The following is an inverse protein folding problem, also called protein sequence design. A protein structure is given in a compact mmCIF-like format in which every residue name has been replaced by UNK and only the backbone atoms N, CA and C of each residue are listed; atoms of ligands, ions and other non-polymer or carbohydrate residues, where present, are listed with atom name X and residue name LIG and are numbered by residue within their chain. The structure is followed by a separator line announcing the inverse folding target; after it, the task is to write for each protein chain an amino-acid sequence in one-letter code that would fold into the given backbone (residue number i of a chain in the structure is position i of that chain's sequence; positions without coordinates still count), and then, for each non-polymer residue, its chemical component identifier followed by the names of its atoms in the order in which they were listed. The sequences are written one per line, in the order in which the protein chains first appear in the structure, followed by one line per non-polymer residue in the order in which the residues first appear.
data_IF_128907685477
#
_entry.id   IF_128907685477
#
_cell.length_a   1.000
_cell.length_b   1.000
_cell.length_c   1.000
_cell.angle_alpha   90.00
_cell.angle_beta   90.00
_cell.angle_gamma   90.00
#
_symmetry.space_group_name_H-M   'P 1'
#
loop_
_entity.id
_entity.type
_entity.pdbx_description
1 polymer ?
#
# COMPACT_ATOMS: atom_id res chain seq x y z
N UNK A 1 -11.90 7.48 32.18
CA UNK A 1 -12.31 7.10 31.03
C UNK A 1 -11.37 5.73 31.04
N UNK A 2 -12.20 4.91 31.23
CA UNK A 2 -11.33 3.56 30.15
C UNK A 2 -11.17 3.76 28.55
N UNK A 3 -10.00 3.61 28.21
CA UNK A 3 -9.80 3.41 26.86
C UNK A 3 -10.10 2.47 26.28
N UNK A 4 -11.17 2.34 25.41
CA UNK A 4 -11.50 1.45 24.40
C UNK A 4 -10.54 -0.14 24.33
N UNK A 5 -11.02 -1.03 24.57
CA UNK A 5 -9.59 -2.37 24.42
C UNK A 5 -9.25 -2.14 22.49
N UNK A 6 -9.75 -1.64 21.95
CA UNK A 6 -9.34 -1.85 20.26
C UNK A 6 -8.23 -0.48 20.77
N UNK A 7 -8.41 0.54 20.77
CA UNK A 7 -7.68 1.60 21.15
C UNK A 7 -6.31 1.33 21.98
N UNK A 8 -6.30 0.66 22.93
CA UNK A 8 -5.16 0.09 23.68
C UNK A 8 -4.56 -1.04 23.13
N UNK A 9 -5.10 -1.87 22.46
CA UNK A 9 -4.48 -2.89 21.60
C UNK A 9 -3.68 -2.26 20.20
N UNK A 10 -4.52 -1.27 19.53
CA UNK A 10 -3.55 -0.44 18.34
C UNK A 10 -2.83 0.79 19.08
N UNK A 11 -2.15 0.96 20.02
CA UNK A 11 -0.68 1.50 20.23
C UNK A 11 -0.30 0.73 20.76
N UNK A 12 -0.36 -0.71 20.56
CA UNK A 12 0.87 -1.52 21.61
C UNK A 12 1.61 -2.26 19.75
N UNK A 13 1.00 -1.36 18.64
CA UNK A 13 1.53 -1.65 17.34
C UNK A 13 3.36 -1.42 17.50
N UNK A 14 3.96 -2.29 18.06
CA UNK A 14 5.68 -1.63 17.61
C UNK A 14 5.30 -1.40 15.91
N UNK A 15 6.55 -0.80 15.21
CA UNK A 15 6.85 -0.70 13.79
C UNK A 15 6.53 -2.29 13.31
N UNK A 16 5.72 -2.82 12.64
CA UNK A 16 5.94 -4.03 11.82
C UNK A 16 6.85 -3.59 10.61
N UNK A 17 6.80 -5.05 10.01
CA UNK A 17 7.95 -5.02 8.98
C UNK A 17 6.74 -3.87 7.33
N UNK A 18 7.43 -3.64 7.70
CA UNK A 18 6.61 -2.40 6.55
C UNK A 18 6.76 -2.48 4.87
N UNK A 19 6.11 -3.13 4.80
CA UNK A 19 6.11 -3.65 3.16
C UNK A 19 6.59 -2.57 1.70
N UNK A 20 7.05 -2.57 0.89
CA UNK A 20 7.39 -1.31 0.22
C UNK A 20 7.27 -2.46 -1.65
N UNK A 21 7.16 -1.42 -2.18
CA UNK A 21 7.25 -1.65 -3.82
C UNK A 21 8.99 -0.84 -4.61
N UNK A 22 9.78 -1.38 -5.47
CA UNK A 22 10.60 -0.90 -6.66
C UNK A 22 9.04 -0.50 -7.48
N UNK A 23 9.17 0.89 -7.40
CA UNK A 23 8.58 1.12 -9.08
C UNK A 23 9.60 1.83 -9.93
N UNK A 24 9.93 1.31 -11.30
CA UNK A 24 10.23 1.72 -12.06
C UNK A 24 10.15 2.82 -13.11
N UNK A 25 10.37 3.99 -13.39
CA UNK A 25 9.36 4.63 -14.23
C UNK A 25 9.88 4.55 -15.47
N UNK A 26 11.56 4.32 -15.84
CA UNK A 26 11.64 4.31 -17.18
C UNK A 26 13.07 2.92 -16.98
N UNK A 27 12.47 2.31 -18.31
CA UNK A 27 13.33 0.81 -18.25
C UNK A 27 14.36 1.51 -20.00
N UNK A 28 15.64 1.75 -19.13
CA UNK A 28 16.75 2.45 -20.19
C UNK A 28 17.27 1.32 -20.88
N UNK A 29 17.22 -0.41 -20.29
CA UNK A 29 17.47 -1.36 -21.03
C UNK A 29 16.50 -1.88 -21.91
N UNK A 30 15.84 -1.57 -21.75
CA UNK A 30 14.37 -2.36 -22.57
C UNK A 30 13.99 -3.51 -22.38
N UNK A 31 14.88 -4.37 -21.41
CA UNK A 31 14.65 -5.70 -20.64
C UNK A 31 13.74 -5.62 -19.82
N UNK A 32 13.50 -4.65 -18.64
CA UNK A 32 12.82 -5.07 -17.51
C UNK A 32 11.61 -4.95 -17.15
N UNK A 33 11.08 -4.03 -18.42
CA UNK A 33 9.83 -3.11 -18.47
C UNK A 33 9.98 -2.30 -17.13
N UNK A 34 8.69 -1.34 -17.32
CA UNK A 34 8.28 0.02 -16.19
C UNK A 34 7.21 -0.82 -15.09
N UNK A 35 7.19 -0.02 -14.59
CA UNK A 35 5.66 -0.16 -13.44
C UNK A 35 6.62 -0.91 -12.03
N UNK A 36 5.63 -1.76 -11.59
CA UNK A 36 6.49 -2.47 -10.19
C UNK A 36 7.00 -3.43 -10.19
N UNK A 37 8.62 -3.37 -9.92
CA UNK A 37 9.45 -4.67 -10.73
C UNK A 37 10.03 -5.16 -9.16
N UNK A 38 9.80 -5.25 -8.28
CA UNK A 38 10.07 -5.79 -7.06
C UNK A 38 9.15 -5.73 -6.07
N UNK A 39 8.57 -6.73 -4.72
CA UNK A 39 8.23 -6.16 -3.80
C UNK A 39 9.21 -6.39 -2.53
N UNK A 40 9.08 -5.58 -1.59
CA UNK A 40 9.86 -5.81 -0.45
C UNK A 40 9.51 -5.51 1.71
N UNK A 41 10.73 -5.91 1.65
CA UNK A 41 9.95 -5.63 3.44
C UNK A 41 11.14 -5.01 3.77
N UNK A 42 10.81 -4.10 4.61
CA UNK A 42 11.41 -3.50 5.57
C UNK A 42 11.28 -3.47 7.08
N UNK A 43 12.58 -4.23 8.01
CA UNK A 43 12.17 -4.51 9.48
C UNK A 43 12.39 -3.62 10.13
N UNK A 44 11.69 -3.62 11.27
CA UNK A 44 11.76 -2.56 12.52
C UNK A 44 12.81 -3.03 12.82
N UNK A 45 14.26 -2.31 12.77
CA UNK A 45 15.34 -2.92 13.93
C UNK A 45 15.66 -1.31 14.78
N UNK A 46 16.38 -1.17 15.72
CA UNK A 46 16.56 -0.03 16.42
C UNK A 46 17.78 0.85 15.08
N UNK A 47 16.95 1.57 14.20
CA UNK A 47 18.00 2.21 13.17
C UNK A 47 17.67 2.14 11.35
N UNK A 48 16.64 0.99 11.78
CA UNK A 48 15.48 0.74 10.49
C UNK A 48 16.03 0.43 8.95
N UNK A 49 16.94 -0.25 9.22
CA UNK A 49 17.56 -0.98 8.15
C UNK A 49 18.00 -2.24 7.13
N UNK A 50 17.13 -3.15 8.18
CA UNK A 50 17.20 -4.55 6.74
C UNK A 50 16.02 -4.61 6.03
N UNK A 51 16.17 -5.03 4.92
CA UNK A 51 15.14 -5.11 3.82
C UNK A 51 15.27 -6.20 3.42
N UNK A 52 14.11 -6.89 2.78
CA UNK A 52 14.18 -8.10 2.01
C UNK A 52 13.63 -7.28 0.93
N UNK A 53 14.06 -8.11 -0.35
CA UNK A 53 13.65 -7.74 -1.89
C UNK A 53 13.22 -8.75 -2.57
N UNK A 54 12.08 -9.28 -2.92
CA UNK A 54 12.17 -9.87 -4.41
C UNK A 54 11.64 -9.30 -5.68
N UNK A 55 12.70 -9.80 -6.58
CA UNK A 55 12.16 -9.42 -7.80
C UNK A 55 11.33 -9.87 -8.72
N UNK A 56 10.56 -9.30 -9.26
CA UNK A 56 9.12 -9.83 -10.13
C UNK A 56 9.99 -10.61 -11.19
N UNK A 57 8.78 -11.60 -12.10
CA UNK A 57 8.96 -11.96 -13.39
C UNK A 57 9.88 -13.54 -13.04
N UNK A 58 9.82 -14.14 -14.15
CA UNK A 58 10.66 -15.72 -14.43
C UNK A 58 11.56 -16.10 -13.33
N UNK A 59 12.62 -15.11 -13.77
CA UNK A 59 13.70 -15.24 -13.16
C UNK A 59 14.26 -14.35 -12.13
N UNK A 60 12.86 -13.94 -11.38
CA UNK A 60 13.29 -13.46 -9.81
C UNK A 60 14.14 -13.70 -9.07
N UNK A 61 14.80 -12.89 -8.38
CA UNK A 61 15.43 -13.28 -7.21
C UNK A 61 15.13 -12.99 -5.74
N UNK A 62 15.59 -13.40 -4.46
CA UNK A 62 15.76 -12.77 -3.14
C UNK A 62 16.97 -12.28 -2.60
N UNK A 63 16.88 -11.45 -2.12
CA UNK A 63 18.19 -10.56 -1.50
C UNK A 63 17.74 -9.98 -0.52
N UNK A 64 18.49 -10.03 0.12
CA UNK A 64 18.52 -9.30 2.12
C UNK A 64 19.69 -8.18 1.87
N UNK A 65 19.13 -7.76 2.42
CA UNK A 65 20.11 -6.13 2.66
C UNK A 65 20.29 -5.29 4.05
N UNK A 66 21.55 -5.62 4.55
CA UNK A 66 21.55 -4.78 5.82
C UNK A 66 21.16 -3.33 6.13
N UNK A 67 20.71 -2.69 4.53
CA UNK A 67 20.12 -1.09 4.78
C UNK A 67 19.31 -0.83 3.41
N UNK A 68 18.03 -0.03 3.49
CA UNK A 68 17.36 -0.06 2.76
C UNK A 68 17.84 1.10 1.52
N UNK A 69 18.93 1.66 2.30
CA UNK A 69 19.52 2.71 1.45
C UNK A 69 20.22 2.45 0.70
N UNK A 70 21.03 0.92 0.44
CA UNK A 70 21.73 0.22 -0.35
C UNK A 70 21.04 -0.15 -1.41
N UNK A 71 19.73 -0.88 -1.74
CA UNK A 71 18.96 -0.77 -2.60
C UNK A 71 18.32 0.25 -3.35
N UNK A 72 18.34 1.28 -2.31
CA UNK A 72 18.08 2.96 -3.21
C UNK A 72 19.12 3.00 -4.09
N UNK A 73 20.84 3.50 -3.46
CA UNK A 73 21.25 3.94 -3.82
C UNK A 73 22.05 2.30 -5.67
N UNK A 74 22.09 1.10 -5.55
CA UNK A 74 22.28 0.56 -6.77
C UNK A 74 20.78 0.17 -7.62
N UNK A 75 19.62 0.53 -7.21
CA UNK A 75 18.64 0.04 -7.83
C UNK A 75 17.89 1.63 -8.45
N UNK A 76 17.91 2.59 -8.25
CA UNK A 76 17.92 3.39 -8.14
C UNK A 76 17.25 4.55 -9.23
N UNK A 77 18.61 4.29 -10.34
CA UNK A 77 18.75 4.46 -11.69
C UNK A 77 18.51 5.86 -11.77
N UNK A 78 19.70 6.63 -11.11
CA UNK A 78 19.40 8.24 -11.18
C UNK A 78 17.78 8.98 -11.02
N UNK A 79 16.97 7.91 -9.99
CA UNK A 79 15.36 8.24 -9.65
C UNK A 79 14.85 7.63 -10.49
N UNK A 80 15.02 6.52 -11.84
CA UNK A 80 14.16 6.23 -12.97
C UNK A 80 13.42 4.80 -11.97
N UNK A 81 14.20 4.41 -10.76
CA UNK A 81 13.57 3.94 -10.03
C UNK A 81 13.12 4.24 -8.49
N UNK A 82 12.26 4.21 -7.64
CA UNK A 82 12.09 4.74 -6.27
C UNK A 82 11.67 3.51 -5.55
N UNK A 83 11.98 3.55 -4.21
CA UNK A 83 11.44 2.88 -3.23
C UNK A 83 9.69 3.40 -2.84
N UNK A 84 8.92 2.95 -3.00
CA UNK A 84 7.23 3.48 -2.76
C UNK A 84 6.83 2.20 -1.07
N UNK A 85 7.02 3.25 -0.56
CA UNK A 85 5.86 2.44 1.09
C UNK A 85 4.69 1.87 0.55
N UNK A 86 4.23 1.05 0.92
CA UNK A 86 2.85 0.69 0.56
C UNK A 86 1.89 1.14 2.12
N UNK A 87 1.18 2.20 2.10
CA UNK A 87 0.88 2.72 3.02
C UNK A 87 -0.38 1.92 3.82
N UNK A 88 0.02 0.97 4.12
CA UNK A 88 -1.31 -0.38 4.96
C UNK A 88 -2.28 0.21 5.98
N UNK A 89 -1.49 0.96 7.16
CA UNK A 89 -1.94 1.39 8.24
C UNK A 89 -3.16 2.27 7.71
N UNK A 90 -2.78 3.20 6.93
CA UNK A 90 -3.72 4.53 6.28
C UNK A 90 -4.74 3.96 5.32
N UNK A 91 -4.83 2.64 4.48
CA UNK A 91 -5.23 1.88 3.74
C UNK A 91 -6.53 1.32 5.00
N UNK A 92 -5.97 0.55 5.65
CA UNK A 92 -6.64 -0.45 7.03
C UNK A 92 -7.58 1.01 7.47
N UNK A 93 -6.91 1.77 7.83
CA UNK A 93 -7.63 2.94 8.30
C UNK A 93 -8.91 3.87 7.26
N UNK A 94 -8.50 3.61 6.33
CA UNK A 94 -9.45 4.23 5.08
C UNK A 94 -10.38 2.97 4.51
N UNK A 95 -10.26 2.08 4.74
CA UNK A 95 -11.10 0.43 4.85
C UNK A 95 -12.19 0.95 6.24
N UNK A 96 -12.04 0.96 6.60
CA UNK A 96 -12.50 0.82 7.85
C UNK A 96 -13.48 1.88 8.12
N UNK A 97 -12.84 3.00 7.40
CA UNK A 97 -13.87 4.03 7.81
C UNK A 97 -14.91 4.37 6.50
N UNK A 98 -14.13 3.71 5.62
CA UNK A 98 -15.29 3.04 4.50
C UNK A 98 -16.03 2.16 4.86
N UNK A 99 -16.16 1.17 5.33
CA UNK A 99 -17.19 0.06 5.90
C UNK A 99 -18.18 0.69 7.10
N UNK A 100 -17.59 1.60 7.41
CA UNK A 100 -18.48 1.90 9.20
C UNK A 100 -19.67 3.05 8.25
N UNK A 101 -18.99 3.86 7.08
CA UNK A 101 -20.20 4.93 6.40
C UNK A 101 -21.53 3.92 4.84
N UNK A 102 -20.75 3.27 4.95
CA UNK A 102 -21.21 2.40 3.47
C UNK A 102 -22.76 2.23 3.65
N UNK A 103 -23.33 1.49 4.63
CA UNK A 103 -24.66 1.32 5.25
C UNK A 103 -25.35 2.57 4.91
N UNK A 104 -24.69 3.78 5.75
CA UNK A 104 -25.64 4.94 5.24
C UNK A 104 -25.52 5.90 3.99
N UNK A 105 -25.05 5.42 3.36
CA UNK A 105 -24.73 5.77 1.87
C UNK A 105 -25.31 4.79 1.04
N UNK A 106 -25.98 3.88 1.77
CA UNK A 106 -27.17 2.95 0.80
C UNK A 106 -26.64 1.96 -0.01
N UNK A 107 -24.50 1.96 -0.06
CA UNK A 107 -23.71 0.61 -0.61
C UNK A 107 -23.54 -0.38 -0.18
N UNK A 108 -24.70 -0.99 -0.04
CA UNK A 108 -24.33 -2.52 0.10
C UNK A 108 -24.20 -3.88 -0.26
N UNK A 109 -23.66 -3.28 -1.22
CA UNK A 109 -23.04 -5.12 -1.92
C UNK A 109 -21.52 -4.86 -2.21
N UNK A 110 -20.64 -5.61 -1.41
CA UNK A 110 -19.04 -5.60 -1.70
C UNK A 110 -18.96 -5.90 -3.34
N UNK A 111 -18.24 -5.12 -3.96
CA UNK A 111 -17.86 -6.36 -4.82
C UNK A 111 -16.62 -7.27 -4.97
N UNK A 112 -17.21 -8.57 -5.52
CA UNK A 112 -16.32 -9.50 -5.13
C UNK A 112 -14.84 -9.52 -4.94
N UNK A 113 -14.22 -9.63 -4.52
CA UNK A 113 -12.80 -9.82 -4.76
C UNK A 113 -12.39 -10.56 -5.79
N UNK A 114 -11.89 -10.18 -6.73
CA UNK A 114 -11.76 -11.68 -8.09
C UNK A 114 -10.13 -12.07 -7.66
N UNK A 115 -9.87 -12.77 -7.29
CA UNK A 115 -8.19 -12.98 -7.26
C UNK A 115 -7.90 -13.39 -8.64
N UNK A 116 -6.65 -13.02 -9.36
CA UNK A 116 -5.85 -13.06 -10.38
C UNK A 116 -5.51 -12.18 -11.22
N UNK A 117 -6.46 -10.69 -11.63
CA UNK A 117 -6.63 -9.43 -12.29
C UNK A 117 -6.56 -8.49 -11.31
N UNK A 118 -5.15 -7.86 -11.56
CA UNK A 118 -3.93 -6.46 -10.95
C UNK A 118 -3.75 -7.16 -9.41
N UNK A 119 -2.81 -6.34 -9.04
CA UNK A 119 -2.22 -6.81 -7.70
C UNK A 119 -3.63 -6.46 -6.79
N UNK A 120 -3.45 -7.54 -5.50
CA UNK A 120 -5.07 -6.76 -4.93
C UNK A 120 -5.13 -5.81 -4.30
N UNK A 121 -4.29 -5.44 -4.02
CA UNK A 121 -3.70 -3.51 -3.76
C UNK A 121 -4.56 -2.54 -4.60
N UNK A 122 -4.41 -2.58 -5.87
CA UNK A 122 -4.70 -2.17 -7.24
C UNK A 122 -6.97 -2.17 -6.95
N UNK A 123 -7.03 -3.06 -6.96
CA UNK A 123 -8.97 -3.42 -6.25
C UNK A 123 -9.12 -2.69 -5.11
N UNK A 124 -7.95 -3.02 -3.87
CA UNK A 124 -8.50 -2.55 -3.07
C UNK A 124 -8.94 -0.78 -2.80
N UNK A 125 -7.87 -0.05 -3.78
CA UNK A 125 -7.02 1.45 -4.20
C UNK A 125 -8.67 1.77 -4.78
N UNK A 126 -9.25 1.21 -5.97
CA UNK A 126 -9.83 0.98 -6.18
C UNK A 126 -11.37 1.52 -5.78
N UNK A 127 -11.71 0.61 -4.68
CA UNK A 127 -12.72 0.48 -4.11
C UNK A 127 -13.28 1.75 -2.78
N UNK A 128 -11.39 2.24 -2.44
CA UNK A 128 -11.76 2.81 -1.45
C UNK A 128 -12.36 4.73 -1.91
N UNK A 129 -12.13 4.54 -3.54
CA UNK A 129 -11.70 5.95 -4.01
C UNK A 129 -13.06 6.02 -4.53
N UNK A 130 -13.87 4.87 -5.30
CA UNK A 130 -15.32 4.90 -5.73
C UNK A 130 -16.06 5.06 -4.56
N UNK A 131 -16.04 4.51 -3.02
CA UNK A 131 -16.51 4.85 -1.92
C UNK A 131 -16.37 6.44 -1.68
N UNK A 132 -15.28 6.97 -1.67
CA UNK A 132 -14.86 8.27 -1.31
C UNK A 132 -15.84 9.37 -2.43
N UNK A 133 -15.95 8.99 -3.48
CA UNK A 133 -16.50 9.85 -4.33
C UNK A 133 -18.08 9.58 -4.47
N UNK A 134 -18.54 8.72 -3.55
CA UNK A 134 -19.70 8.74 -3.22
C UNK A 134 -20.18 9.46 -2.06
N UNK A 135 -19.28 9.39 -0.86
CA UNK A 135 -19.69 10.44 -0.06
C UNK A 135 -19.39 11.56 -0.33
N UNK A 136 -18.38 12.08 -1.21
CA UNK A 136 -18.13 13.88 -1.48
C UNK A 136 -19.47 14.15 -2.55
N UNK A 137 -19.98 13.16 -3.18
CA UNK A 137 -21.54 13.33 -4.03
C UNK A 137 -22.50 13.78 -3.26
N UNK A 138 -22.64 12.85 -1.80
CA UNK A 138 -23.81 12.68 -1.37
C UNK A 138 -23.92 14.00 -0.42
N UNK A 139 -22.52 14.48 0.06
CA UNK A 139 -22.19 15.62 1.05
C UNK A 139 -22.52 17.12 0.09
N UNK A 140 -22.26 17.17 -1.04
CA UNK A 140 -22.07 18.30 -1.82
C UNK A 140 -23.77 18.58 -2.09
N UNK A 141 -24.61 17.20 -2.24
CA UNK A 141 -25.93 17.34 -2.77
C UNK A 141 -27.05 18.05 -1.33
N UNK A 142 -25.94 17.86 0.10
CA UNK A 142 -26.71 18.08 1.08
C UNK A 142 -26.23 19.42 1.55
N UNK A 143 -25.36 20.27 1.22
CA UNK A 143 -25.17 21.58 1.12
C UNK A 143 -25.77 22.10 0.20
N UNK A 144 -26.35 21.77 -0.76
CA UNK A 144 -27.06 22.82 -1.98
C UNK A 144 -28.33 22.74 -2.20
N UNK A 145 -29.26 22.40 -0.74
CA UNK A 145 -30.65 21.75 -0.86
C UNK A 145 -31.11 22.70 0.29
#
# INVERSE_FOLDING_TARGET
MTTDPITAYLDTLTPTAQPFVLRRHEDVTGISGTGVVADGVLFPTAGGSKAVVRWRGERGSTVIWDHLRHVHEIHGHDGRTTVELVPIDELIAALKAVATIRPALGLVSASQFVRGQDSGWDQALAEVRRTITVAITALHSHVEG
#
